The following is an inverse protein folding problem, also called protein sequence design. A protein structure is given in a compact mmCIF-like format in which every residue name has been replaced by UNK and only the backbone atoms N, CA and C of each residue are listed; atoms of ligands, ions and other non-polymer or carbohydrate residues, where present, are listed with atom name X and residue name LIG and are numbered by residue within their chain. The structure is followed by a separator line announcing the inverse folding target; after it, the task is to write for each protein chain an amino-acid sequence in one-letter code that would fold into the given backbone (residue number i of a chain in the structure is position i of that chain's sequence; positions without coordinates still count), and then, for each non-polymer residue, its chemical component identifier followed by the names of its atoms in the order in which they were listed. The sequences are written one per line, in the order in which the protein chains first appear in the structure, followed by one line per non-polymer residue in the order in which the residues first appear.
data_IF_094762883059
#
_entry.id   IF_094762883059
#
_cell.length_a   1.000
_cell.length_b   1.000
_cell.length_c   1.000
_cell.angle_alpha   90.00
_cell.angle_beta   90.00
_cell.angle_gamma   90.00
#
_symmetry.space_group_name_H-M   'P 1'
#
loop_
_entity.id
_entity.type
_entity.pdbx_description
1 polymer ?
#
# COMPACT_ATOMS: atom_id res chain seq x y z
N UNK A 1 -6.26 -2.26 22.20
CA UNK A 1 -5.03 -2.17 23.33
C UNK A 1 -4.55 -0.90 22.57
N UNK A 2 -5.24 0.11 23.55
CA UNK A 2 -5.13 1.49 23.23
C UNK A 2 -3.38 1.74 23.66
N UNK A 3 -2.80 2.97 23.10
CA UNK A 3 -1.25 3.70 23.11
C UNK A 3 -1.49 3.66 25.04
N UNK A 4 -2.66 3.76 25.81
CA UNK A 4 -2.38 4.31 26.89
C UNK A 4 -2.71 2.94 27.78
N UNK A 5 -3.02 1.51 27.34
CA UNK A 5 -3.00 0.12 28.01
C UNK A 5 -1.15 -0.10 27.92
N UNK A 6 -0.46 0.14 26.86
CA UNK A 6 0.49 0.07 26.66
C UNK A 6 1.71 0.48 27.89
N UNK A 7 1.29 1.94 28.17
CA UNK A 7 2.16 2.87 28.67
C UNK A 7 1.91 1.98 30.25
N UNK A 8 0.83 1.87 30.75
CA UNK A 8 0.59 1.10 32.06
C UNK A 8 0.96 0.14 32.48
N UNK A 9 0.89 -0.50 30.83
CA UNK A 9 1.84 -2.53 31.31
C UNK A 9 3.10 -2.18 31.45
N UNK A 10 4.07 -1.25 30.89
CA UNK A 10 5.72 -1.03 30.54
C UNK A 10 6.44 -1.18 31.87
N UNK A 11 6.18 -0.73 33.00
CA UNK A 11 6.76 -1.39 34.57
C UNK A 11 6.93 -2.81 34.38
N UNK A 12 5.26 -3.80 34.59
CA UNK A 12 5.26 -4.64 34.60
C UNK A 12 5.94 -5.63 33.71
N UNK A 13 6.28 -5.22 32.59
CA UNK A 13 6.52 -5.85 31.22
C UNK A 13 8.86 -5.78 31.88
N UNK A 14 9.11 -4.66 32.10
CA UNK A 14 10.73 -4.75 32.49
C UNK A 14 11.16 -5.74 33.98
N UNK A 15 9.85 -6.11 34.42
CA UNK A 15 9.95 -6.98 35.22
C UNK A 15 9.95 -8.28 34.36
N UNK A 16 9.22 -8.53 33.46
CA UNK A 16 9.83 -9.84 32.95
C UNK A 16 10.98 -10.66 32.40
N UNK A 17 10.97 -11.94 32.45
CA UNK A 17 12.15 -12.10 31.54
C UNK A 17 12.26 -12.08 30.20
N UNK A 18 13.25 -12.19 29.92
CA UNK A 18 13.15 -12.44 27.87
C UNK A 18 12.06 -13.59 27.45
N UNK A 19 12.24 -14.78 28.06
CA UNK A 19 11.54 -15.42 27.55
C UNK A 19 9.97 -15.10 28.06
N UNK A 20 9.26 -14.91 29.11
CA UNK A 20 7.79 -13.96 29.16
C UNK A 20 7.77 -12.64 28.36
N UNK A 21 8.71 -11.89 28.07
CA UNK A 21 8.70 -10.80 26.89
C UNK A 21 7.76 -11.66 25.43
N UNK A 22 9.05 -12.50 25.41
CA UNK A 22 8.56 -13.12 24.21
C UNK A 22 7.06 -13.84 23.87
N UNK A 23 6.80 -14.44 24.88
CA UNK A 23 5.35 -15.21 24.85
C UNK A 23 4.53 -14.24 25.08
N UNK A 24 4.67 -13.12 26.18
CA UNK A 24 3.76 -12.20 25.94
C UNK A 24 2.95 -11.22 24.77
N UNK A 25 4.77 -11.24 23.49
CA UNK A 25 5.03 -10.33 22.20
C UNK A 25 3.52 -11.41 21.63
N UNK A 26 3.96 -12.49 21.46
CA UNK A 26 3.68 -13.46 20.60
C UNK A 26 1.97 -13.56 20.99
N UNK A 27 1.50 -13.71 22.16
CA UNK A 27 0.02 -14.05 22.57
C UNK A 27 -0.53 -12.58 22.35
N UNK A 28 0.30 -10.71 22.25
CA UNK A 28 -0.57 -10.02 21.66
C UNK A 28 -0.85 -9.73 20.43
N UNK A 29 0.49 -10.57 19.93
CA UNK A 29 0.28 -10.30 17.63
C UNK A 29 -1.07 -11.09 17.35
N UNK A 30 -0.83 -12.52 18.15
CA UNK A 30 -2.28 -12.87 17.84
C UNK A 30 -3.44 -12.58 18.23
N UNK A 31 -3.76 -11.55 18.95
CA UNK A 31 -4.93 -10.88 19.80
C UNK A 31 -5.14 -10.08 18.40
N UNK A 32 -4.14 -9.01 18.23
CA UNK A 32 -4.37 -8.26 17.21
C UNK A 32 -4.61 -8.87 15.54
N UNK A 33 -4.27 -10.18 15.25
CA UNK A 33 -4.20 -10.52 13.90
C UNK A 33 -5.66 -11.12 14.08
N UNK A 34 -6.35 -11.67 14.88
CA UNK A 34 -7.81 -12.13 15.07
C UNK A 34 -8.71 -10.52 15.21
N UNK A 35 -8.35 -9.48 15.60
CA UNK A 35 -8.98 -8.48 15.76
C UNK A 35 -8.93 -7.67 14.23
N UNK A 36 -7.73 -7.92 13.41
CA UNK A 36 -7.78 -7.04 11.95
C UNK A 36 -9.19 -8.46 11.35
N UNK A 37 -8.45 -9.73 10.98
CA UNK A 37 -9.75 -10.50 10.54
C UNK A 37 -10.91 -9.98 10.97
N UNK A 38 -11.58 -9.68 11.72
CA UNK A 38 -12.76 -9.19 11.92
C UNK A 38 -13.02 -8.18 11.48
N UNK A 39 -12.20 -7.44 11.62
CA UNK A 39 -12.37 -5.83 11.14
C UNK A 39 -12.32 -6.21 9.38
N UNK A 40 -11.82 -7.03 8.98
CA UNK A 40 -12.06 -7.15 7.07
C UNK A 40 -12.99 -7.74 6.93
N UNK A 41 -13.94 -8.62 8.04
CA UNK A 41 -15.30 -9.10 7.42
C UNK A 41 -15.81 -8.26 7.59
N UNK A 42 -15.94 -7.26 8.20
CA UNK A 42 -17.19 -5.95 8.57
C UNK A 42 -16.97 -5.39 7.60
N UNK A 43 -15.46 -5.00 7.30
CA UNK A 43 -15.32 -4.21 5.88
C UNK A 43 -16.00 -4.78 4.70
N UNK A 44 -15.76 -5.94 4.58
CA UNK A 44 -16.40 -6.92 3.37
C UNK A 44 -17.86 -5.78 3.12
N UNK A 45 -18.31 -6.37 4.21
CA UNK A 45 -19.80 -6.22 3.76
C UNK A 45 -19.93 -4.74 3.53
N UNK A 46 -19.29 -3.80 4.13
CA UNK A 46 -19.34 -2.40 3.77
C UNK A 46 -18.96 -2.02 2.29
N UNK A 47 -17.68 -2.95 1.82
CA UNK A 47 -17.06 -2.66 0.56
C UNK A 47 -17.60 -2.69 -0.31
N UNK A 48 -18.65 -3.49 -0.74
CA UNK A 48 -19.97 -4.04 -1.74
C UNK A 48 -20.87 -2.74 -2.13
N UNK A 49 -21.10 -2.21 -0.94
CA UNK A 49 -22.29 -0.90 -1.02
C UNK A 49 -20.77 0.50 -1.18
N UNK A 50 -19.73 0.42 -0.73
CA UNK A 50 -19.36 0.87 -1.07
C UNK A 50 -18.29 1.31 -2.48
N UNK A 51 -17.84 0.10 -3.01
CA UNK A 51 -17.73 -0.17 -4.48
C UNK A 51 -18.56 0.41 -5.72
N UNK A 52 -20.08 0.00 -5.57
CA UNK A 52 -21.12 0.56 -6.01
C UNK A 52 -21.14 2.52 -5.90
N UNK A 53 -20.76 2.79 -4.91
CA UNK A 53 -20.56 4.39 -4.65
C UNK A 53 -19.69 5.00 -5.34
N UNK A 54 -18.69 4.33 -5.63
CA UNK A 54 -17.27 4.44 -6.04
C UNK A 54 -17.04 4.74 -7.23
N UNK A 55 -17.72 3.71 -8.12
CA UNK A 55 -17.61 3.61 -9.32
C UNK A 55 -18.59 5.08 -9.98
N UNK A 56 -19.71 5.42 -9.56
CA UNK A 56 -20.43 6.38 -9.50
C UNK A 56 -19.92 8.05 -9.25
N UNK A 57 -19.07 8.02 -8.33
CA UNK A 57 -18.27 8.92 -7.95
C UNK A 57 -16.60 8.76 -8.66
N UNK A 58 -16.11 7.89 -9.07
CA UNK A 58 -15.10 7.96 -10.20
C UNK A 58 -15.68 8.81 -11.55
N UNK A 59 -17.02 8.46 -12.41
CA UNK A 59 -17.23 9.11 -13.61
C UNK A 59 -17.79 10.12 -13.30
N UNK A 60 -17.85 10.38 -11.80
CA UNK A 60 -18.36 12.06 -12.19
C UNK A 60 -17.41 12.98 -11.30
N UNK A 61 -16.16 12.32 -11.13
CA UNK A 61 -14.89 13.28 -10.44
C UNK A 61 -13.65 13.57 -12.13
N UNK A 62 -14.28 14.49 -12.54
CA UNK A 62 -13.33 14.90 -13.83
C UNK A 62 -12.43 15.25 -13.24
N UNK A 63 -11.82 15.66 -12.10
CA UNK A 63 -10.54 15.95 -11.86
C UNK A 63 -9.76 14.81 -11.71
N UNK A 64 -8.75 14.31 -12.14
CA UNK A 64 -8.11 12.85 -12.47
C UNK A 64 -7.45 12.50 -11.38
N UNK A 65 -6.67 11.81 -11.02
CA UNK A 65 -5.83 11.12 -9.50
C UNK A 65 -5.09 12.45 -9.05
N UNK A 66 -5.40 12.72 -7.84
CA UNK A 66 -4.66 13.64 -7.11
C UNK A 66 -3.11 13.75 -6.82
N UNK A 67 -3.12 12.84 -6.96
CA UNK A 67 -1.52 12.33 -6.92
C UNK A 67 -1.01 12.01 -8.38
N UNK A 68 -0.08 12.64 -8.61
CA UNK A 68 0.79 12.38 -10.32
C UNK A 68 1.91 12.02 -9.90
N UNK A 69 3.02 11.14 -10.80
CA UNK A 69 4.18 10.73 -10.57
C UNK A 69 4.62 11.56 -11.99
N UNK A 70 5.96 11.40 -12.06
CA UNK A 70 6.68 12.01 -13.31
C UNK A 70 7.07 11.12 -14.05
N UNK A 71 6.67 11.55 -16.09
CA UNK A 71 6.60 10.43 -16.66
C UNK A 71 7.72 9.63 -16.76
N UNK A 72 8.84 9.91 -16.61
CA UNK A 72 9.94 8.94 -16.54
C UNK A 72 10.03 7.57 -15.54
N UNK A 73 9.32 8.15 -14.19
CA UNK A 73 9.43 6.97 -13.38
C UNK A 73 8.17 6.34 -13.42
N UNK A 74 6.93 6.82 -14.20
CA UNK A 74 5.50 6.26 -14.74
C UNK A 74 6.14 4.95 -15.57
N UNK A 75 7.16 5.40 -16.81
CA UNK A 75 7.38 4.72 -18.19
C UNK A 75 8.36 3.29 -17.55
N UNK A 76 8.74 4.01 -16.34
CA UNK A 76 10.08 3.18 -15.92
C UNK A 76 9.40 2.00 -15.07
N UNK A 77 8.78 2.01 -14.65
CA UNK A 77 7.31 1.45 -13.38
C UNK A 77 6.54 0.53 -14.44
N UNK A 78 5.70 1.10 -15.34
CA UNK A 78 5.07 0.04 -16.24
C UNK A 78 6.00 -0.54 -17.05
N UNK A 79 6.85 -0.46 -18.11
CA UNK A 79 8.30 -1.28 -18.31
C UNK A 79 8.44 -2.37 -17.14
N UNK A 80 8.45 -2.45 -16.36
CA UNK A 80 9.47 -3.32 -15.13
C UNK A 80 8.07 -4.39 -14.67
N UNK A 81 6.90 -3.77 -14.44
CA UNK A 81 5.86 -4.54 -14.54
C UNK A 81 5.72 -5.32 -15.41
N UNK A 82 6.13 -5.10 -16.60
CA UNK A 82 5.62 -5.97 -18.15
C UNK A 82 4.12 -5.33 -18.71
N UNK A 83 4.06 -4.00 -18.12
CA UNK A 83 2.04 -3.43 -18.41
C UNK A 83 2.41 -2.78 -19.89
N UNK A 84 2.38 -3.30 -20.97
CA UNK A 84 2.56 -3.16 -22.34
C UNK A 84 1.62 -2.28 -22.75
N UNK A 85 0.03 -1.46 -22.44
CA UNK A 85 -1.11 -1.22 -22.57
C UNK A 85 -0.65 0.45 -21.92
N UNK A 86 -0.25 0.41 -20.89
CA UNK A 86 0.23 1.13 -19.81
C UNK A 86 1.78 2.26 -20.90
N UNK A 87 2.03 1.82 -20.97
CA UNK A 87 3.45 1.84 -21.94
C UNK A 87 3.38 2.23 -23.30
N UNK A 88 2.38 1.34 -24.07
CA UNK A 88 1.56 2.24 -25.47
C UNK A 88 0.86 3.64 -25.10
N UNK A 89 0.00 3.68 -24.07
CA UNK A 89 -0.51 4.85 -23.36
C UNK A 89 0.89 6.03 -23.12
N UNK A 90 1.03 5.94 -22.63
CA UNK A 90 2.93 6.75 -22.24
C UNK A 90 3.33 7.04 -23.23
N UNK A 91 3.77 6.02 -24.28
CA UNK A 91 4.72 6.85 -25.36
C UNK A 91 3.31 7.70 -26.18
N UNK A 92 2.32 7.20 -26.93
CA UNK A 92 1.14 7.97 -27.33
C UNK A 92 1.18 9.30 -26.65
N UNK A 93 1.34 9.82 -25.47
CA UNK A 93 1.50 10.76 -24.50
C UNK A 93 2.61 11.84 -24.66
N UNK A 94 3.20 10.88 -25.66
CA UNK A 94 4.83 11.47 -25.63
C UNK A 94 5.69 11.50 -24.95
N UNK A 95 5.68 10.69 -23.99
CA UNK A 95 6.68 10.49 -23.03
C UNK A 95 8.05 10.01 -23.84
N UNK A 96 9.06 10.55 -23.58
CA UNK A 96 10.58 10.21 -24.13
C UNK A 96 11.05 8.94 -23.87
N UNK A 97 11.24 7.81 -25.10
CA UNK A 97 11.31 6.27 -24.59
C UNK A 97 12.88 6.24 -24.10
N UNK A 98 13.76 7.46 -24.45
CA UNK A 98 15.16 6.81 -24.05
C UNK A 98 15.15 7.81 -22.66
N UNK A 99 14.24 7.49 -21.55
CA UNK A 99 14.43 8.51 -20.47
C UNK A 99 14.54 7.30 -19.46
N UNK A 100 15.90 7.89 -18.27
CA UNK A 100 16.59 7.33 -17.89
C UNK A 100 16.28 7.92 -16.44
N UNK A 101 16.37 6.75 -15.58
CA UNK A 101 16.54 6.42 -14.26
C UNK A 101 17.90 7.24 -13.32
N UNK A 102 17.91 7.41 -12.39
CA UNK A 102 18.97 8.31 -11.49
C UNK A 102 20.41 7.72 -11.75
N UNK A 103 20.63 6.25 -12.17
CA UNK A 103 21.40 5.33 -12.75
C UNK A 103 21.75 5.48 -14.10
N UNK A 104 21.08 6.19 -14.55
CA UNK A 104 21.18 6.29 -16.32
C UNK A 104 20.61 5.14 -16.94
N UNK A 105 19.79 4.33 -16.39
CA UNK A 105 19.14 3.38 -17.12
C UNK A 105 17.69 3.73 -17.90
N UNK A 106 17.71 3.37 -18.72
CA UNK A 106 15.94 3.18 -19.68
C UNK A 106 15.32 2.41 -19.52
N UNK A 107 14.20 2.69 -20.30
CA UNK A 107 13.36 1.52 -19.65
C UNK A 107 14.02 0.05 -20.77
N UNK A 108 14.71 0.27 -21.99
CA UNK A 108 14.94 -1.12 -22.12
C UNK A 108 16.26 -1.97 -21.33
N UNK A 109 16.72 -1.19 -20.55
CA UNK A 109 18.28 -1.73 -19.50
C UNK A 109 17.22 -2.50 -18.65
N UNK A 110 16.12 -2.37 -18.17
CA UNK A 110 15.58 -3.01 -16.56
C UNK A 110 14.81 -4.20 -17.12
N UNK A 111 14.37 -4.24 -18.45
CA UNK A 111 13.70 -5.50 -19.21
C UNK A 111 14.81 -6.84 -19.69
#
# INVERSE_FOLDING_TARGET
MDHEDLIQELPSIERLTNQERLKLAHRRRLAQLKKYQQYEKDLGSKKNKMLQNEQHKRARNKNGPRVKFRNSIMLLEAAGRNDVEEVRELLAAGVDPDVANEDGLTALHQT
#
